data_IF_372914893785
#
_entry.id   IF_372914893785
#
_cell.length_a   1.000
_cell.length_b   1.000
_cell.length_c   1.000
_cell.angle_alpha   90.00
_cell.angle_beta   90.00
_cell.angle_gamma   90.00
#
_symmetry.space_group_name_H-M   'P 1'
#
loop_
_entity.id
_entity.type
_entity.pdbx_description
1 polymer ?
#
# COMPACT_ATOMS: atom_id res chain seq x y z
N UNK A 1 3.39 -14.97 15.50
CA UNK A 1 2.52 -15.73 14.25
C UNK A 1 3.58 -17.03 13.38
N UNK A 2 3.07 -17.49 12.37
CA UNK A 2 3.84 -18.36 11.36
C UNK A 2 4.19 -17.08 10.35
N UNK A 3 5.70 -17.43 9.94
CA UNK A 3 6.41 -16.40 8.62
C UNK A 3 5.26 -16.77 7.13
N UNK A 4 4.82 -15.83 6.33
CA UNK A 4 3.81 -16.06 5.46
C UNK A 4 4.89 -15.09 4.29
N UNK A 5 4.63 -16.13 3.27
CA UNK A 5 5.58 -15.38 1.80
C UNK A 5 4.73 -14.65 1.29
N UNK A 6 5.07 -13.09 1.09
CA UNK A 6 4.21 -12.28 -0.34
C UNK A 6 4.10 -13.14 -1.47
N UNK A 7 2.64 -13.04 -1.66
CA UNK A 7 2.32 -13.96 -3.05
C UNK A 7 3.04 -13.49 -4.43
N UNK A 8 3.50 -12.47 -4.39
CA UNK A 8 4.99 -11.92 -5.41
C UNK A 8 5.95 -11.74 -4.86
N UNK A 9 6.81 -11.84 -6.35
CA UNK A 9 8.24 -11.46 -5.93
C UNK A 9 8.67 -10.35 -5.55
N UNK A 10 8.58 -9.60 -4.50
CA UNK A 10 8.39 -8.45 -4.29
C UNK A 10 9.95 -7.98 -3.94
N UNK A 11 10.98 -9.02 -3.61
CA UNK A 11 12.32 -8.36 -3.88
C UNK A 11 12.73 -8.16 -5.01
N UNK A 12 12.30 -8.34 -6.56
CA UNK A 12 12.61 -8.84 -7.23
C UNK A 12 12.21 -6.98 -7.80
N UNK A 13 11.26 -6.77 -7.37
CA UNK A 13 10.66 -5.82 -7.87
C UNK A 13 10.95 -4.51 -7.60
N UNK A 14 11.32 -4.08 -6.24
CA UNK A 14 12.09 -3.27 -5.40
C UNK A 14 12.95 -3.45 -5.88
N UNK A 15 13.89 -4.23 -6.18
CA UNK A 15 15.41 -4.43 -6.57
C UNK A 15 15.31 -3.75 -7.74
N UNK A 16 14.55 -4.03 -8.96
CA UNK A 16 14.31 -3.63 -10.49
C UNK A 16 14.26 -2.05 -10.32
N UNK A 17 12.92 -1.57 -9.21
CA UNK A 17 12.80 -0.08 -9.41
C UNK A 17 14.15 0.63 -8.36
N UNK A 18 14.50 0.20 -7.82
CA UNK A 18 16.09 0.64 -6.99
C UNK A 18 17.04 0.80 -8.46
N UNK A 19 17.15 -0.12 -9.51
CA UNK A 19 18.10 -0.39 -10.35
C UNK A 19 17.67 0.82 -11.17
N UNK A 20 16.65 1.32 -11.70
CA UNK A 20 16.48 1.99 -12.61
C UNK A 20 16.57 3.42 -12.16
N UNK A 21 16.06 3.65 -11.06
CA UNK A 21 16.64 4.88 -9.92
C UNK A 21 17.95 5.40 -10.20
N UNK A 22 19.12 4.19 -10.11
CA UNK A 22 20.20 3.99 -9.78
C UNK A 22 20.63 4.20 -11.57
N UNK A 23 20.62 3.73 -12.15
CA UNK A 23 21.19 4.12 -13.21
C UNK A 23 20.31 5.07 -14.30
N UNK A 24 19.40 5.85 -13.85
CA UNK A 24 19.11 7.34 -14.35
C UNK A 24 19.92 8.12 -13.56
N UNK A 25 20.41 8.17 -12.56
CA UNK A 25 20.84 8.91 -11.30
C UNK A 25 22.20 9.28 -12.10
N UNK A 26 22.73 7.84 -12.38
CA UNK A 26 24.24 7.44 -12.67
C UNK A 26 24.02 8.65 -14.43
N UNK A 27 23.38 7.99 -15.20
CA UNK A 27 23.36 8.55 -16.04
C UNK A 27 23.23 10.44 -16.50
N UNK A 28 22.64 10.99 -15.40
CA UNK A 28 22.00 11.91 -15.57
C UNK A 28 23.74 12.85 -15.01
N UNK A 29 24.43 12.27 -14.06
CA UNK A 29 25.98 12.16 -13.36
C UNK A 29 26.76 12.69 -14.56
N UNK A 30 26.58 11.52 -15.09
CA UNK A 30 27.14 11.58 -16.00
C UNK A 30 27.36 12.46 -17.66
N UNK A 31 25.85 12.73 -18.04
CA UNK A 31 25.82 14.13 -18.47
C UNK A 31 26.42 15.54 -18.05
N UNK A 32 26.14 15.50 -16.47
CA UNK A 32 27.09 16.77 -15.87
C UNK A 32 28.49 16.84 -15.96
N UNK A 33 28.92 15.98 -15.88
CA UNK A 33 30.38 15.36 -15.28
C UNK A 33 31.41 15.05 -16.80
N UNK A 34 31.40 14.53 -17.46
CA UNK A 34 31.46 13.50 -18.60
C UNK A 34 31.98 12.70 -18.08
N UNK A 35 31.63 12.25 -16.95
CA UNK A 35 32.60 10.77 -16.74
C UNK A 35 31.20 9.76 -16.23
N UNK A 36 31.72 8.95 -16.29
CA UNK A 36 30.74 7.62 -15.97
C UNK A 36 30.90 6.63 -14.81
N UNK A 37 30.40 6.16 -14.18
CA UNK A 37 30.88 5.22 -12.69
C UNK A 37 29.87 3.93 -12.78
N UNK A 38 30.89 2.92 -12.71
CA UNK A 38 30.03 1.67 -11.84
C UNK A 38 29.46 1.59 -10.71
N UNK A 39 27.64 0.99 -10.98
CA UNK A 39 26.78 1.36 -9.79
C UNK A 39 26.40 -0.71 -9.38
N UNK A 40 26.39 -0.61 -8.17
CA UNK A 40 26.32 -1.65 -7.36
C UNK A 40 25.51 -1.68 -6.86
N UNK A 41 24.28 -2.53 -7.06
CA UNK A 41 23.39 -2.93 -6.20
C UNK A 41 23.02 -4.09 -5.53
N UNK A 42 22.78 -4.34 -4.55
CA UNK A 42 22.63 -5.95 -3.93
C UNK A 42 21.01 -5.83 -3.49
N UNK A 43 20.12 -6.85 -3.88
CA UNK A 43 18.88 -7.26 -3.65
C UNK A 43 18.46 -7.22 -2.10
N UNK A 44 18.90 -7.63 -1.40
CA UNK A 44 19.46 -7.21 0.26
C UNK A 44 19.46 -6.09 0.97
N UNK A 45 20.34 -5.17 0.20
CA UNK A 45 20.14 -3.40 0.65
C UNK A 45 18.93 -2.95 0.28
N UNK A 46 18.89 -3.28 -0.75
CA UNK A 46 17.13 -2.58 -1.91
C UNK A 46 15.96 -2.63 -1.11
N UNK A 47 15.68 -4.24 -0.06
CA UNK A 47 15.12 -4.72 0.47
C UNK A 47 15.14 -4.23 1.93
N UNK A 48 15.99 -4.07 2.68
CA UNK A 48 16.23 -3.30 3.96
C UNK A 48 15.78 -2.15 3.74
N UNK A 49 16.58 -1.11 2.72
CA UNK A 49 16.31 0.11 2.63
C UNK A 49 14.41 0.49 2.55
N UNK A 50 14.08 -0.61 1.60
CA UNK A 50 12.59 0.04 1.34
C UNK A 50 12.09 -0.14 2.52
N UNK A 51 12.13 -1.45 3.57
CA UNK A 51 10.93 -1.53 4.40
C UNK A 51 11.81 -0.86 5.79
N UNK A 52 12.92 0.21 6.22
CA UNK A 52 13.52 0.44 7.20
C UNK A 52 12.65 1.18 8.09
N UNK A 53 12.16 2.19 7.01
CA UNK A 53 11.25 3.83 7.48
C UNK A 53 10.19 2.79 8.43
N UNK A 54 9.30 1.98 8.01
CA UNK A 54 8.54 1.45 8.72
C UNK A 54 8.53 0.18 9.46
N UNK A 55 9.11 -0.31 9.06
CA UNK A 55 9.49 -2.09 9.51
C UNK A 55 10.49 -2.24 10.85
N UNK A 56 11.61 -1.55 10.49
CA UNK A 56 12.94 -1.59 11.08
C UNK A 56 13.18 -0.60 12.20
N UNK A 57 12.09 0.51 12.45
CA UNK A 57 12.11 1.21 13.68
C UNK A 57 12.59 1.34 14.72
N UNK A 58 12.40 -0.28 15.29
CA UNK A 58 12.72 -0.73 16.48
C UNK A 58 14.26 -0.92 16.77
N UNK A 59 15.19 -1.24 15.33
CA UNK A 59 16.22 -0.96 14.94
C UNK A 59 17.24 0.35 14.49
N UNK A 60 16.62 1.45 15.04
CA UNK A 60 17.03 2.71 14.22
C UNK A 60 17.96 2.86 15.66
N UNK A 61 17.76 2.88 16.94
CA UNK A 61 18.94 3.03 17.61
C UNK A 61 19.72 2.16 18.54
N UNK A 62 20.80 2.43 18.12
CA UNK A 62 21.64 1.18 18.70
C UNK A 62 22.05 0.76 19.95
N UNK A 63 21.60 1.54 20.36
CA UNK A 63 21.87 2.02 22.25
C UNK A 63 20.56 1.85 23.14
N UNK A 64 19.52 1.94 22.10
CA UNK A 64 18.37 1.60 23.20
C UNK A 64 17.11 0.51 22.39
N UNK A 65 16.86 -0.44 23.58
CA UNK A 65 15.99 -1.50 23.02
C UNK A 65 14.82 -1.27 23.00
N UNK A 66 13.87 -1.06 21.50
CA UNK A 66 12.17 -0.76 21.83
C UNK A 66 11.62 -2.08 21.79
N UNK A 67 10.65 -1.95 22.69
CA UNK A 67 9.85 -2.99 22.19
C UNK A 67 8.25 -2.94 20.94
N UNK A 68 8.39 -3.35 19.92
CA UNK A 68 7.99 -3.61 18.76
C UNK A 68 6.28 -4.18 18.61
N UNK A 69 6.52 -5.01 19.95
CA UNK A 69 5.57 -6.18 19.75
C UNK A 69 4.19 -5.18 20.04
N UNK A 70 4.17 -4.14 20.47
CA UNK A 70 2.83 -3.81 20.92
C UNK A 70 2.13 -3.46 18.94
N UNK A 71 3.15 -3.14 18.40
CA UNK A 71 2.94 -2.10 17.10
C UNK A 71 2.97 -3.31 15.80
N UNK A 72 3.29 -4.67 16.09
CA UNK A 72 3.20 -5.42 14.81
C UNK A 72 1.71 -6.11 14.57
N UNK A 73 1.76 -5.65 13.07
CA UNK A 73 0.48 -6.08 12.60
C UNK A 73 -1.05 -4.60 13.17
N UNK A 74 -0.47 -3.23 13.08
CA UNK A 74 -1.36 -2.37 13.85
C UNK A 74 -1.62 -2.15 12.06
N UNK A 75 -0.93 -2.15 11.10
CA UNK A 75 -1.46 -1.68 9.51
C UNK A 75 -2.20 -2.43 9.11
N UNK A 76 -2.15 -4.14 9.38
CA UNK A 76 -3.34 -4.64 9.12
C UNK A 76 -4.66 -4.27 9.11
N UNK A 77 -5.02 -3.63 8.29
CA UNK A 77 -6.69 -3.12 8.74
C UNK A 77 -7.68 -3.42 7.80
N UNK A 78 -7.45 -4.77 7.32
CA UNK A 78 -8.53 -5.54 6.64
C UNK A 78 -9.89 -5.85 7.46
N UNK A 79 -10.80 -5.56 7.22
CA UNK A 79 -12.07 -5.61 8.32
C UNK A 79 -12.95 -6.84 7.06
N UNK A 80 -13.64 -7.76 7.72
CA UNK A 80 -15.04 -8.11 7.28
C UNK A 80 -16.10 -7.42 7.36
N UNK A 81 -17.32 -7.83 6.68
CA UNK A 81 -18.13 -6.63 6.22
C UNK A 81 -19.25 -7.94 6.26
N UNK A 82 -20.50 -7.89 6.05
CA UNK A 82 -21.49 -8.79 5.71
C UNK A 82 -21.41 -9.18 4.33
N UNK A 83 -20.80 -8.55 3.26
CA UNK A 83 -21.03 -9.25 1.93
C UNK A 83 -19.46 -8.97 1.49
N UNK A 84 -18.35 -8.49 1.81
CA UNK A 84 -17.19 -8.58 1.32
C UNK A 84 -15.91 -8.10 2.73
N UNK A 85 -14.72 -7.80 1.71
CA UNK A 85 -13.82 -7.13 2.90
C UNK A 85 -13.50 -5.60 2.27
N UNK A 86 -13.67 -4.61 2.86
CA UNK A 86 -12.55 -3.77 3.15
C UNK A 86 -11.78 -2.97 4.07
N UNK A 87 -10.85 -1.99 3.53
CA UNK A 87 -9.92 -1.35 4.66
C UNK A 87 -10.45 -0.22 5.31
N UNK A 88 -9.92 0.11 6.19
CA UNK A 88 -10.14 1.25 7.16
C UNK A 88 -9.63 1.46 8.28
N UNK A 89 -9.35 2.83 8.47
CA UNK A 89 -8.22 3.28 9.41
C UNK A 89 -8.10 4.57 9.83
N UNK A 90 -7.79 4.94 10.94
CA UNK A 90 -7.87 6.07 11.69
C UNK A 90 -6.14 6.55 12.26
N UNK A 91 -5.71 7.49 11.71
CA UNK A 91 -4.48 7.92 11.99
C UNK A 91 -4.51 9.22 13.11
N UNK A 92 -5.50 10.17 13.38
CA UNK A 92 -5.19 10.98 13.80
C UNK A 92 -6.64 11.20 15.04
N UNK A 93 -6.63 11.94 15.21
CA UNK A 93 -7.83 11.95 16.58
C UNK A 93 -8.85 12.21 16.14
N UNK A 94 -8.90 13.15 15.03
CA UNK A 94 -10.27 13.34 14.29
C UNK A 94 -10.84 12.20 13.65
N UNK A 95 -9.48 11.65 12.75
CA UNK A 95 -10.07 10.18 12.25
C UNK A 95 -10.58 9.08 13.06
N UNK A 96 -10.24 9.09 14.48
CA UNK A 96 -10.81 8.10 14.85
C UNK A 96 -12.09 8.23 15.28
N UNK A 97 -12.13 9.79 16.05
CA UNK A 97 -13.65 10.48 16.10
C UNK A 97 -14.65 10.14 14.99
N UNK A 98 -14.19 10.04 13.91
CA UNK A 98 -15.06 9.81 12.82
C UNK A 98 -15.30 8.61 12.79
N UNK A 99 -14.57 7.74 12.49
CA UNK A 99 -14.42 6.30 12.71
C UNK A 99 -15.44 5.67 13.62
N UNK A 100 -15.13 6.39 15.10
CA UNK A 100 -16.23 5.84 16.34
C UNK A 100 -17.28 6.32 16.34
N UNK A 101 -17.92 7.31 15.34
CA UNK A 101 -19.24 8.39 14.89
C UNK A 101 -19.65 6.82 13.81
N UNK A 102 -18.44 6.89 12.71
CA UNK A 102 -19.24 5.65 11.80
C UNK A 102 -19.80 4.32 12.13
N UNK A 103 -19.19 3.56 13.39
CA UNK A 103 -19.39 2.48 13.74
C UNK A 103 -20.29 2.22 15.07
N UNK A 104 -20.54 3.77 15.09
CA UNK A 104 -21.41 3.82 16.80
C UNK A 104 -21.13 3.55 17.92
N UNK A 105 -19.88 4.08 17.87
CA UNK A 105 -19.16 3.71 18.95
C UNK A 105 -18.49 4.61 19.43
N UNK A 106 -19.32 6.10 19.95
CA UNK A 106 -19.04 7.32 20.43
C UNK A 106 -18.15 7.16 21.93
N UNK A 107 -18.53 5.84 22.48
CA UNK A 107 -17.77 5.87 23.73
C UNK A 107 -16.43 5.42 23.18
N UNK A 108 -16.01 5.12 22.57
CA UNK A 108 -14.52 4.74 22.30
C UNK A 108 -13.61 5.96 22.01
N UNK A 109 -14.18 7.38 21.57
CA UNK A 109 -13.86 8.23 21.40
C UNK A 109 -12.66 9.01 23.05
N UNK A 110 -13.13 8.73 23.71
CA UNK A 110 -12.70 9.56 25.31
C UNK A 110 -12.13 7.91 26.26
N UNK A 111 -12.12 6.92 25.38
CA UNK A 111 -11.49 5.36 25.97
C UNK A 111 -10.20 6.02 26.71
N UNK A 112 -9.50 5.11 27.90
CA UNK A 112 -8.69 5.71 28.21
C UNK A 112 -7.67 4.74 27.51
N UNK A 113 -8.04 3.94 26.75
CA UNK A 113 -6.68 3.22 25.86
C UNK A 113 -7.05 3.59 24.15
N UNK A 114 -7.53 4.72 23.75
CA UNK A 114 -7.90 4.70 22.45
C UNK A 114 -7.62 6.62 22.45
N UNK A 115 -8.02 6.91 23.69
CA UNK A 115 -8.12 8.37 23.71
C UNK A 115 -7.18 9.17 22.46
N UNK A 116 -5.29 8.89 22.39
CA UNK A 116 -4.80 9.23 21.67
C UNK A 116 -3.94 8.58 20.66
N UNK A 117 -3.36 8.78 20.08
CA UNK A 117 -2.88 8.35 18.88
C UNK A 117 -1.46 6.77 19.88
N UNK A 118 -0.83 7.40 20.54
CA UNK A 118 -0.23 6.44 21.26
C UNK A 118 -0.87 5.40 22.22
N UNK A 119 -1.89 5.99 22.48
CA UNK A 119 -2.72 4.62 23.37
C UNK A 119 -3.57 3.57 22.30
N UNK A 120 -3.80 4.32 21.11
CA UNK A 120 -4.04 3.31 19.49
C UNK A 120 -3.19 2.46 19.35
N UNK A 121 -2.30 2.77 19.28
CA UNK A 121 -1.12 2.13 19.21
C UNK A 121 -0.75 0.74 19.97
N UNK A 122 -0.49 1.30 20.85
CA UNK A 122 -0.03 0.47 22.18
C UNK A 122 -1.76 -0.63 22.29
N UNK A 123 -2.54 -0.57 22.46
CA UNK A 123 -3.75 -1.51 22.38
C UNK A 123 -4.23 -1.67 21.03
N UNK A 124 -3.61 -1.69 20.13
CA UNK A 124 -4.09 -2.17 19.03
C UNK A 124 -4.61 -2.99 18.46
N UNK A 125 -4.49 -4.44 19.12
CA UNK A 125 -5.41 -5.90 19.35
C UNK A 125 -6.69 -5.42 19.76
N UNK A 126 -6.63 -4.78 20.80
CA UNK A 126 -7.93 -4.49 21.20
C UNK A 126 -8.82 -4.00 20.12
N UNK A 127 -8.45 -2.71 19.77
CA UNK A 127 -9.26 -1.96 18.95
C UNK A 127 -9.21 -2.24 18.06
N UNK A 128 -8.28 -3.07 16.98
CA UNK A 128 -8.85 -3.73 15.77
C UNK A 128 -10.06 -4.75 16.09
N UNK A 129 -9.90 -5.59 16.86
CA UNK A 129 -10.87 -6.45 17.43
C UNK A 129 -12.54 -6.03 17.68
N UNK A 130 -12.12 -4.96 18.44
CA UNK A 130 -13.47 -3.90 18.41
C UNK A 130 -13.99 -3.01 17.29
N UNK A 131 -13.50 -3.09 16.38
CA UNK A 131 -13.69 -2.48 14.84
C UNK A 131 -13.59 -3.65 13.83
N UNK A 132 -12.94 -4.86 14.03
CA UNK A 132 -13.76 -5.90 13.24
C UNK A 132 -15.18 -6.33 13.45
N UNK A 133 -15.29 -6.32 15.26
CA UNK A 133 -16.79 -6.78 15.20
C UNK A 133 -17.69 -5.59 15.06
N UNK A 134 -17.73 -4.31 15.68
CA UNK A 134 -18.62 -3.34 14.87
C UNK A 134 -18.61 -3.35 13.29
N UNK A 135 -17.69 -3.18 12.75
CA UNK A 135 -17.72 -3.04 11.05
C UNK A 135 -18.35 -4.48 10.32
N UNK A 136 -18.25 -5.52 11.14
CA UNK A 136 -18.70 -6.86 10.48
C UNK A 136 -20.65 -6.63 10.41
N UNK A 137 -21.02 -6.03 11.67
CA UNK A 137 -22.81 -5.71 11.34
C UNK A 137 -23.39 -5.14 9.96
N UNK A 138 -22.51 -4.39 9.38
CA UNK A 138 -22.45 -3.84 8.14
C UNK A 138 -22.49 -4.13 6.45
N UNK A 139 -23.54 -3.78 5.66
CA UNK A 139 -22.79 -4.55 4.20
C UNK A 139 -21.57 -3.35 4.18
N UNK A 140 -20.75 -3.60 2.41
CA UNK A 140 -19.81 -3.07 2.84
C UNK A 140 -19.84 -1.44 2.12
N UNK A 141 -21.03 -1.25 1.14
CA UNK A 141 -21.73 -0.02 0.75
C UNK A 141 -21.72 0.65 1.71
N UNK A 142 -22.78 0.84 2.58
CA UNK A 142 -23.29 0.99 3.51
C UNK A 142 -22.14 1.38 4.72
N UNK A 143 -21.74 1.00 5.07
CA UNK A 143 -20.54 1.24 6.21
C UNK A 143 -19.24 1.93 5.54
N UNK A 144 -18.75 2.22 3.92
CA UNK A 144 -18.02 2.79 3.34
C UNK A 144 -18.49 4.55 2.90
N UNK A 145 -19.67 4.73 2.51
CA UNK A 145 -20.23 5.89 2.83
C UNK A 145 -20.53 6.46 4.22
N UNK A 146 -20.81 5.50 5.41
CA UNK A 146 -20.45 6.24 6.54
C UNK A 146 -18.86 6.87 6.77
N UNK A 147 -18.31 5.93 6.52
CA UNK A 147 -16.84 6.25 6.68
C UNK A 147 -16.35 7.85 5.98
N UNK A 148 -16.60 7.93 4.48
CA UNK A 148 -16.52 8.84 4.01
C UNK A 148 -17.11 10.27 4.52
N UNK A 149 -18.71 9.69 4.83
CA UNK A 149 -19.09 10.88 5.23
C UNK A 149 -18.88 11.80 6.65
N UNK A 150 -17.73 10.89 7.38
CA UNK A 150 -16.53 11.13 8.77
C UNK A 150 -15.48 11.37 8.00
N UNK A 151 -14.94 11.82 6.73
CA UNK A 151 -13.63 11.60 6.78
C UNK A 151 -13.00 10.93 6.91
N UNK A 152 -13.15 9.66 7.09
CA UNK A 152 -11.95 8.44 7.38
C UNK A 152 -11.40 7.60 6.44
N UNK A 153 -10.22 7.69 6.28
CA UNK A 153 -9.88 7.15 5.14
C UNK A 153 -10.25 5.43 5.28
N UNK A 154 -10.97 4.96 4.66
CA UNK A 154 -11.38 3.49 3.59
C UNK A 154 -11.25 3.77 1.99
N UNK A 155 -11.75 2.23 1.65
CA UNK A 155 -11.63 1.82 0.58
C UNK A 155 -11.83 0.13 0.30
N UNK A 156 -12.70 -0.23 -0.46
CA UNK A 156 -13.03 -1.31 -0.78
C UNK A 156 -12.14 -2.47 -0.93
N UNK A 157 -12.10 -3.84 -0.50
CA UNK A 157 -10.84 -4.57 -1.63
C UNK A 157 -11.89 -5.69 -2.74
N UNK A 158 -11.15 -4.93 -3.56
CA UNK A 158 -11.55 -5.14 -5.10
C UNK A 158 -10.77 -6.43 -5.61
N UNK A 159 -11.64 -7.46 -5.77
CA UNK A 159 -11.51 -8.64 -6.23
C UNK A 159 -10.84 -8.55 -7.63
N UNK A 160 -9.83 -9.48 -7.95
CA UNK A 160 -8.39 -9.39 -9.26
C UNK A 160 -10.09 -9.21 -10.57
N UNK A 161 -10.93 -10.00 -10.06
CA UNK A 161 -11.85 -10.02 -11.31
C UNK A 161 -12.77 -8.78 -11.71
N UNK A 162 -12.60 -8.10 -10.71
CA UNK A 162 -13.58 -6.88 -10.72
C UNK A 162 -12.68 -5.33 -11.28
N UNK A 163 -11.44 -5.92 -11.07
CA UNK A 163 -10.18 -4.51 -11.46
C UNK A 163 -10.21 -3.83 -12.37
N UNK A 164 -10.49 -4.49 -13.65
CA UNK A 164 -10.53 -4.27 -14.70
C UNK A 164 -11.50 -3.37 -15.54
N UNK A 165 -12.85 -4.26 -14.98
CA UNK A 165 -14.32 -2.99 -14.74
C UNK A 165 -14.12 -2.04 -14.12
N UNK A 166 -13.74 -1.89 -12.79
CA UNK A 166 -13.46 -0.35 -11.67
C UNK A 166 -13.12 0.76 -12.37
N UNK A 167 -14.27 1.34 -11.81
CA UNK A 167 -14.57 2.95 -13.04
C UNK A 167 -13.27 3.91 -12.78
N UNK A 168 -12.41 3.95 -11.39
CA UNK A 168 -11.13 4.66 -11.41
C UNK A 168 -10.19 4.09 -12.36
N UNK A 169 -9.95 2.62 -12.66
CA UNK A 169 -8.88 1.76 -13.84
C UNK A 169 -9.29 2.47 -14.85
N UNK A 170 -10.72 2.09 -15.60
CA UNK A 170 -11.05 2.36 -16.62
C UNK A 170 -10.66 4.40 -16.97
N UNK A 171 -11.47 5.22 -15.86
CA UNK A 171 -10.63 6.42 -16.09
C UNK A 171 -9.66 7.39 -16.65
N UNK A 172 -8.87 6.40 -15.53
CA UNK A 172 -7.51 7.00 -15.68
C UNK A 172 -6.69 5.77 -17.11
N UNK A 173 -7.68 5.39 -17.37
CA UNK A 173 -6.75 4.17 -18.81
C UNK A 173 -5.21 3.62 -18.52
N UNK A 174 -5.23 2.85 -17.08
CA UNK A 174 -4.42 2.75 -16.16
C UNK A 174 -3.83 0.64 -17.06
N UNK A 175 -5.11 0.37 -18.02
CA UNK A 175 -4.67 -0.68 -18.76
C UNK A 175 -4.63 -0.68 -20.45
N UNK A 176 -4.18 -0.74 -20.90
CA UNK A 176 -3.89 -0.81 -22.34
C UNK A 176 -3.92 -1.86 -22.92
N UNK A 177 -5.36 -2.20 -24.03
CA UNK A 177 -4.98 -3.23 -25.16
C UNK A 177 -4.08 -3.02 -26.27
N UNK A 178 -3.17 -3.82 -26.14
CA UNK A 178 -2.32 -4.02 -27.47
C UNK A 178 -2.14 -5.33 -28.32
N UNK A 179 -1.89 -4.88 -29.52
CA UNK A 179 -2.46 -5.73 -30.81
C UNK A 179 -0.27 -6.18 -31.25
N UNK A 180 -0.48 -7.40 -30.94
CA UNK A 180 1.27 -7.85 -31.57
C UNK A 180 1.15 -8.91 -32.31
N UNK A 181 2.24 -9.02 -33.41
CA UNK A 181 1.75 -10.35 -34.20
C UNK A 181 2.27 -11.54 -33.57
N UNK A 182 1.55 -12.60 -33.56
CA UNK A 182 2.07 -14.26 -32.94
C UNK A 182 1.17 -14.65 -31.76
N UNK A 183 0.91 -13.25 -31.01
CA UNK A 183 0.15 -12.83 -29.20
C UNK A 183 -1.70 -12.72 -29.61
N UNK A 184 -1.43 -11.74 -30.62
CA UNK A 184 -3.19 -11.41 -30.71
C UNK A 184 -3.21 -10.04 -30.05
N UNK A 185 -4.28 -9.89 -29.65
CA UNK A 185 -4.80 -9.04 -28.11
C UNK A 185 -4.02 -9.44 -26.75
N UNK A 186 -3.64 -8.25 -26.48
CA UNK A 186 -2.68 -8.52 -25.22
C UNK A 186 -3.24 -7.35 -24.15
N UNK A 187 -3.87 -7.50 -23.06
CA UNK A 187 -4.06 -6.46 -22.34
C UNK A 187 -2.47 -6.19 -20.99
N UNK A 188 -2.40 -4.95 -20.70
CA UNK A 188 -0.99 -4.55 -20.20
C UNK A 188 -1.08 -3.58 -19.20
N UNK A 189 -0.58 -3.76 -17.56
CA UNK A 189 -0.89 -1.90 -17.44
C UNK A 189 -0.13 -0.96 -17.72
N UNK A 190 -0.63 0.25 -17.82
CA UNK A 190 0.38 1.34 -18.55
C UNK A 190 1.20 2.09 -17.75
N UNK A 191 2.21 2.39 -18.38
CA UNK A 191 3.29 3.05 -17.17
C UNK A 191 2.88 3.90 -16.06
N UNK A 192 2.72 3.97 -14.91
CA UNK A 192 2.58 4.91 -13.77
C UNK A 192 2.89 6.49 -14.53
N UNK A 193 3.72 6.99 -14.18
CA UNK A 193 4.47 7.88 -14.58
C UNK A 193 3.89 8.52 -16.27
N UNK A 194 3.38 9.58 -16.39
CA UNK A 194 2.92 10.45 -17.69
C UNK A 194 3.81 11.51 -18.12
N UNK A 195 4.65 11.18 -19.40
CA UNK A 195 5.28 12.47 -19.86
C UNK A 195 4.57 13.08 -21.00
N UNK A 196 4.85 14.05 -21.09
CA UNK A 196 3.75 14.80 -21.39
C UNK A 196 4.69 14.99 -23.34
N UNK A 197 5.82 14.99 -23.31
CA UNK A 197 6.95 15.30 -24.21
C UNK A 197 7.21 13.98 -24.93
N UNK A 198 7.67 12.82 -24.23
CA UNK A 198 8.03 11.47 -24.17
C UNK A 198 7.27 10.74 -23.58
N UNK A 199 6.03 10.36 -24.01
CA UNK A 199 5.49 9.28 -23.33
C UNK A 199 5.83 7.76 -23.52
N UNK A 200 5.88 6.92 -22.59
CA UNK A 200 6.03 5.66 -22.33
C UNK A 200 5.45 4.85 -22.92
N UNK A 201 5.60 3.78 -24.13
CA UNK A 201 4.76 2.96 -24.71
C UNK A 201 5.60 1.54 -24.79
N UNK A 202 4.90 0.65 -24.76
CA UNK A 202 4.92 -0.74 -25.05
C UNK A 202 5.07 -0.76 -26.86
N UNK A 203 6.29 -1.00 -26.89
CA UNK A 203 6.15 -1.03 -28.27
C UNK A 203 6.30 -2.78 -28.78
N UNK A 204 6.65 -3.35 -27.90
CA UNK A 204 7.32 -4.88 -28.12
C UNK A 204 6.47 -5.97 -27.14
N UNK A 205 6.04 -6.95 -27.66
CA UNK A 205 5.29 -8.23 -26.86
C UNK A 205 6.80 -9.04 -26.23
N UNK A 206 6.69 -9.45 -25.30
CA UNK A 206 7.58 -10.35 -24.29
C UNK A 206 8.40 -11.08 -25.27
N UNK A 207 9.55 -11.23 -25.38
CA UNK A 207 10.46 -11.90 -26.18
C UNK A 207 9.85 -13.81 -26.17
N UNK A 208 9.79 -14.15 -27.74
CA UNK A 208 9.76 -15.86 -27.36
C UNK A 208 10.98 -16.48 -26.94
N UNK A 209 10.95 -17.44 -26.66
CA UNK A 209 11.82 -18.42 -26.53
C UNK A 209 12.36 -19.21 -27.45
#
# INVERSE_FOLDING_TARGET
>A
GRPQMFRIIAADKVTALTAAQAISAALYARERTGEGQHVRLSMLDAMLSFFWPEAMAGLTFAEKEFDVTPYQGAMDLVFETQDRFITAGAISDSEWAGLCRAIQREDLIEHPHFKDATDRMTHNVERKAIMAEEIKKWASDEILARFDAEEVPCAPIIDRSELLDHEQVKTNHSVERLQFEGFGEVRQARHPAQFERTPAAVSRPAPQL
#
